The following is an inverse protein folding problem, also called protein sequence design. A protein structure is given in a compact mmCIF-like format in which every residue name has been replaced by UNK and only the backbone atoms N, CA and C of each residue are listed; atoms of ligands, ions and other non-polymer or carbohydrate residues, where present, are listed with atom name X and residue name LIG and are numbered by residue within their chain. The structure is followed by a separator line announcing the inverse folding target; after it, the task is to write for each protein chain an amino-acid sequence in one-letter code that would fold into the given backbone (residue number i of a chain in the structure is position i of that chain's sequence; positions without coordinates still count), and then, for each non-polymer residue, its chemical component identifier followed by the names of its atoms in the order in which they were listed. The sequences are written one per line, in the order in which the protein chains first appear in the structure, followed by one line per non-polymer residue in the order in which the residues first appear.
data_IF_535906733227
#
_entry.id   IF_535906733227
#
_cell.length_a   1.000
_cell.length_b   1.000
_cell.length_c   1.000
_cell.angle_alpha   90.00
_cell.angle_beta   90.00
_cell.angle_gamma   90.00
#
_symmetry.space_group_name_H-M   'P 1'
#
loop_
_entity.id
_entity.type
_entity.pdbx_description
1 polymer ?
#
# COMPACT_ATOMS: atom_id res chain seq x y z
N UNK A 1 -4.26 -14.13 27.82
CA UNK A 1 -4.89 -15.08 26.64
C UNK A 1 -4.48 -14.37 25.42
N UNK A 2 -4.08 -15.83 24.20
CA UNK A 2 -3.61 -15.53 23.31
C UNK A 2 -4.39 -15.05 21.98
N UNK A 3 -3.62 -14.10 21.43
CA UNK A 3 -4.45 -13.38 20.62
C UNK A 3 -3.93 -13.14 18.76
N UNK A 4 -4.36 -12.38 18.32
CA UNK A 4 -3.73 -11.92 16.81
C UNK A 4 -3.02 -10.96 17.57
N UNK A 5 -1.92 -10.51 16.91
CA UNK A 5 -0.61 -9.78 17.18
C UNK A 5 -0.29 -8.77 15.95
N UNK A 6 -1.24 -9.13 14.83
CA UNK A 6 -0.08 -8.61 13.61
C UNK A 6 -0.61 -9.37 12.13
N UNK A 7 -0.76 -8.23 11.26
CA UNK A 7 -0.60 -9.50 9.69
C UNK A 7 0.35 -9.82 9.64
N UNK A 8 0.84 -11.23 9.23
CA UNK A 8 1.94 -12.25 8.90
C UNK A 8 2.55 -11.97 7.21
N UNK A 9 1.36 -11.52 6.74
CA UNK A 9 1.48 -11.92 5.12
C UNK A 9 0.15 -11.56 4.53
N UNK A 10 0.30 -11.10 3.19
CA UNK A 10 -0.48 -10.86 2.76
C UNK A 10 -0.35 -11.57 1.08
N UNK A 11 -1.54 -12.20 0.90
CA UNK A 11 -1.68 -13.42 -0.67
C UNK A 11 -2.66 -12.95 -0.94
N UNK A 12 -2.40 -12.96 -2.46
CA UNK A 12 -3.82 -12.74 -3.72
C UNK A 12 -3.43 -13.40 -4.68
N UNK A 13 -4.38 -13.42 -5.70
CA UNK A 13 -4.06 -14.06 -7.05
C UNK A 13 -4.41 -12.82 -8.10
N UNK A 14 -2.85 -12.77 -8.65
CA UNK A 14 -3.39 -11.88 -9.93
C UNK A 14 -4.28 -12.36 -10.90
N UNK A 15 -4.76 -11.58 -11.67
CA UNK A 15 -5.99 -11.51 -12.77
C UNK A 15 -5.27 -12.15 -14.27
N UNK A 16 -3.33 -12.28 -14.47
CA UNK A 16 -2.66 -12.51 -15.28
C UNK A 16 -1.59 -13.53 -14.39
N UNK A 17 -0.27 -12.45 -14.72
CA UNK A 17 1.10 -13.70 -14.19
C UNK A 17 1.32 -13.28 -13.13
N UNK A 18 1.08 -13.58 -11.87
CA UNK A 18 2.09 -12.72 -10.43
C UNK A 18 3.79 -12.47 -10.48
N UNK A 19 4.36 -13.21 -11.47
CA UNK A 19 5.58 -12.89 -11.97
C UNK A 19 5.57 -11.46 -12.96
N UNK A 20 4.54 -10.75 -13.52
CA UNK A 20 4.55 -10.18 -14.28
C UNK A 20 3.89 -8.53 -13.31
N UNK A 21 2.95 -9.29 -12.38
CA UNK A 21 2.89 -8.23 -11.61
C UNK A 21 3.66 -7.55 -10.49
N UNK A 22 4.45 -8.51 -9.75
CA UNK A 22 5.42 -8.25 -8.94
C UNK A 22 6.43 -7.48 -9.72
N UNK A 23 6.87 -7.76 -11.49
CA UNK A 23 7.93 -6.69 -11.73
C UNK A 23 7.26 -5.48 -11.54
N UNK A 24 5.98 -5.23 -12.02
CA UNK A 24 5.50 -3.94 -11.96
C UNK A 24 5.36 -3.06 -10.97
N UNK A 25 5.38 -3.87 -9.51
CA UNK A 25 5.43 -3.35 -8.50
C UNK A 25 6.97 -3.26 -8.22
N UNK A 26 7.91 -3.87 -8.16
CA UNK A 26 9.58 -3.61 -8.34
C UNK A 26 10.00 -2.36 -9.04
N UNK A 27 9.34 -2.43 -10.42
CA UNK A 27 9.92 -0.91 -11.03
C UNK A 27 9.41 0.03 -10.73
N UNK A 28 7.39 0.04 -9.79
CA UNK A 28 7.37 1.19 -9.80
C UNK A 28 7.17 1.49 -8.37
N UNK A 29 7.13 1.08 -7.76
CA UNK A 29 6.78 1.29 -6.10
C UNK A 29 8.54 0.62 -5.15
N UNK A 30 9.49 0.46 -6.03
CA UNK A 30 10.65 -0.37 -5.27
C UNK A 30 10.12 -1.64 -4.13
N UNK A 31 9.36 -2.29 -4.38
CA UNK A 31 9.39 -3.56 -3.93
C UNK A 31 10.26 -4.57 -4.49
N UNK A 32 11.20 -5.45 -3.45
CA UNK A 32 12.21 -6.25 -3.37
C UNK A 32 12.45 -7.09 -3.83
N UNK A 33 11.96 -7.57 -4.74
CA UNK A 33 11.18 -9.23 -4.86
C UNK A 33 12.60 -10.17 -4.69
N UNK A 34 11.63 -11.03 -3.86
CA UNK A 34 13.20 -12.52 -3.54
C UNK A 34 12.77 -12.92 -4.77
N UNK A 35 14.23 -14.34 -4.80
CA UNK A 35 14.08 -15.50 -6.03
C UNK A 35 12.58 -16.39 -6.11
N UNK A 36 11.64 -16.22 -4.85
CA UNK A 36 10.52 -16.82 -5.41
C UNK A 36 9.18 -16.19 -5.43
N UNK A 37 9.65 -14.78 -6.30
CA UNK A 37 8.68 -13.65 -6.81
C UNK A 37 7.60 -13.01 -5.72
N UNK A 38 7.82 -13.32 -4.21
CA UNK A 38 7.26 -12.11 -3.62
C UNK A 38 7.80 -11.69 -2.92
N UNK A 39 7.78 -10.72 -1.65
CA UNK A 39 9.15 -9.50 -0.99
C UNK A 39 8.48 -9.74 0.18
N UNK A 40 9.66 -9.99 1.36
CA UNK A 40 9.40 -9.45 2.49
C UNK A 40 9.62 -7.86 2.99
N UNK A 41 9.10 -7.45 3.62
CA UNK A 41 8.90 -6.61 4.22
C UNK A 41 8.66 -6.24 6.00
N UNK A 42 10.46 -5.85 5.76
CA UNK A 42 10.47 -6.32 7.78
C UNK A 42 10.45 -5.11 8.21
N UNK A 43 10.18 -5.23 9.44
CA UNK A 43 9.31 -3.99 10.24
C UNK A 43 10.08 -3.16 10.63
N UNK A 44 11.32 -3.22 11.14
CA UNK A 44 12.60 -2.60 11.56
C UNK A 44 13.03 -1.44 10.19
N UNK A 45 12.96 -2.00 9.12
CA UNK A 45 13.42 -1.69 7.60
C UNK A 45 12.51 0.22 7.63
N UNK A 46 11.04 -0.05 8.24
CA UNK A 46 10.30 1.04 7.62
C UNK A 46 10.87 2.35 8.42
N UNK A 47 11.54 1.99 9.44
CA UNK A 47 12.24 3.00 10.43
C UNK A 47 10.89 4.22 11.01
N UNK A 48 9.78 3.54 11.16
CA UNK A 48 8.40 4.15 10.99
C UNK A 48 8.38 5.11 12.12
N UNK A 49 8.34 6.54 12.39
CA UNK A 49 7.96 7.02 13.53
C UNK A 49 6.70 7.21 14.13
N UNK A 50 5.56 6.94 13.15
CA UNK A 50 4.76 6.76 13.78
C UNK A 50 4.24 5.53 14.69
N UNK A 51 5.30 5.02 14.98
CA UNK A 51 5.68 4.00 16.13
C UNK A 51 5.01 2.73 14.95
N UNK A 52 4.55 2.85 13.93
CA UNK A 52 4.65 1.25 13.11
C UNK A 52 2.90 0.83 13.71
N UNK A 53 2.48 0.80 12.59
CA UNK A 53 0.96 0.45 12.52
C UNK A 53 0.24 -0.45 11.21
N UNK A 54 -0.74 -1.13 11.44
CA UNK A 54 -1.16 -1.64 10.36
C UNK A 54 -2.82 -1.82 10.72
N UNK A 55 -3.61 -1.41 9.62
CA UNK A 55 -5.11 -1.22 9.73
C UNK A 55 -5.48 -2.04 9.16
N UNK A 56 -6.57 -2.96 10.29
CA UNK A 56 -7.41 -4.36 9.33
C UNK A 56 -8.88 -3.27 9.13
N UNK A 57 -9.62 -3.23 8.37
CA UNK A 57 -10.64 -2.82 8.06
C UNK A 57 -11.79 -3.69 7.25
N UNK A 58 -12.86 -4.32 7.60
CA UNK A 58 -13.77 -4.43 6.81
C UNK A 58 -14.55 -3.61 6.33
N UNK A 59 -14.95 -3.41 4.91
CA UNK A 59 -15.78 -2.31 4.53
C UNK A 59 -16.64 -2.96 4.25
N UNK A 60 -17.83 -2.59 4.21
CA UNK A 60 -19.34 -3.39 4.22
C UNK A 60 -18.97 -3.91 2.09
N UNK A 61 -20.13 -4.64 1.84
CA UNK A 61 -20.35 -5.01 0.53
C UNK A 61 -20.34 -4.22 -0.59
N UNK A 62 -21.24 -3.06 -0.50
CA UNK A 62 -21.52 -1.85 -1.25
C UNK A 62 -20.54 -0.45 -1.47
N UNK A 63 -19.99 -0.65 -0.28
CA UNK A 63 -18.94 0.43 -0.10
C UNK A 63 -18.42 0.63 -2.23
N UNK A 64 -18.30 2.00 -2.23
CA UNK A 64 -17.70 2.55 -3.25
C UNK A 64 -16.27 3.14 -2.81
N UNK A 65 -15.54 2.45 -1.81
CA UNK A 65 -14.41 2.84 -1.68
C UNK A 65 -12.62 3.09 -2.63
N UNK A 66 -13.44 1.43 -3.18
CA UNK A 66 -12.68 0.88 -3.95
C UNK A 66 -12.51 1.42 -5.41
N UNK A 67 -13.95 1.93 -5.62
CA UNK A 67 -13.89 2.27 -6.88
C UNK A 67 -12.70 3.09 -7.32
N UNK A 68 -12.44 2.65 -8.96
CA UNK A 68 -13.34 2.08 -9.93
C UNK A 68 -12.58 0.76 -9.73
N UNK A 69 -11.91 0.22 -9.02
CA UNK A 69 -11.21 -1.24 -8.79
C UNK A 69 -12.61 -1.72 -8.65
N UNK A 70 -12.70 -3.07 -9.52
CA UNK A 70 -13.78 -4.56 -9.03
C UNK A 70 -13.07 -5.12 -8.13
N UNK A 71 -12.05 -5.00 -7.52
CA UNK A 71 -11.55 -5.69 -6.57
C UNK A 71 -12.27 -6.34 -5.19
N UNK A 72 -12.18 -6.86 -4.26
CA UNK A 72 -12.96 -6.81 -3.50
C UNK A 72 -11.84 -6.69 -2.31
N UNK A 73 -10.43 -5.85 -2.53
CA UNK A 73 -9.62 -6.04 -1.51
C UNK A 73 -8.93 -4.36 -2.39
N UNK A 74 -8.68 -3.65 -0.86
CA UNK A 74 -7.85 -2.56 -1.41
C UNK A 74 -6.26 -2.78 -0.61
N UNK A 75 -5.56 -2.65 -0.83
CA UNK A 75 -3.92 -2.65 -0.05
C UNK A 75 -3.41 -1.08 0.25
N UNK A 76 -3.14 -1.18 1.50
CA UNK A 76 -2.31 0.12 1.51
C UNK A 76 -0.81 -0.27 1.83
N UNK A 77 0.08 0.76 0.91
CA UNK A 77 1.12 0.61 1.15
C UNK A 77 2.07 1.92 1.87
N UNK A 78 2.48 1.51 2.89
CA UNK A 78 3.53 2.80 3.58
C UNK A 78 4.62 3.20 2.68
N UNK A 79 4.79 4.40 2.33
CA UNK A 79 6.04 4.91 1.89
C UNK A 79 6.54 6.13 2.10
N UNK A 80 7.70 6.26 2.35
CA UNK A 80 8.84 7.39 2.58
C UNK A 80 8.48 8.73 2.25
N UNK A 81 8.25 9.03 0.92
CA UNK A 81 8.01 10.32 0.40
C UNK A 81 7.21 10.01 -0.54
N UNK A 82 5.62 10.46 -0.42
CA UNK A 82 4.96 10.53 -1.09
C UNK A 82 5.14 11.30 -2.52
N UNK A 83 4.96 12.65 -2.13
CA UNK A 83 5.18 13.84 -3.28
C UNK A 83 5.94 12.81 -4.24
N UNK A 84 7.58 12.83 -3.87
CA UNK A 84 8.56 12.21 -4.97
C UNK A 84 8.20 10.96 -5.65
N UNK A 85 7.00 9.90 -4.83
CA UNK A 85 6.53 8.56 -5.55
C UNK A 85 5.50 8.86 -6.51
N UNK A 86 5.30 10.29 -6.60
CA UNK A 86 3.92 10.26 -6.89
C UNK A 86 4.50 11.20 -8.77
N UNK A 87 5.05 11.83 -8.07
CA UNK A 87 6.13 12.64 -9.61
C UNK A 87 6.87 11.18 -10.63
N UNK A 88 7.52 10.31 -9.66
CA UNK A 88 7.40 9.03 -10.46
C UNK A 88 6.85 8.30 -11.01
N UNK A 89 5.62 7.84 -10.87
CA UNK A 89 4.17 7.03 -10.86
C UNK A 89 3.82 8.44 -12.26
N UNK A 90 3.89 9.53 -12.44
CA UNK A 90 3.28 9.97 -13.25
C UNK A 90 4.69 9.71 -14.35
N UNK A 91 5.51 9.87 -14.27
CA UNK A 91 6.75 9.66 -15.41
C UNK A 91 7.00 8.54 -15.65
N UNK A 92 6.27 7.18 -15.33
CA UNK A 92 6.14 5.95 -15.86
C UNK A 92 4.80 5.45 -16.47
N UNK A 93 4.19 6.46 -16.65
CA UNK A 93 3.01 6.72 -17.16
C UNK A 93 1.56 6.09 -16.42
N UNK A 94 1.85 5.60 -15.01
CA UNK A 94 0.89 5.13 -13.72
C UNK A 94 -0.25 5.87 -13.42
N UNK A 95 -1.11 5.33 -14.04
CA UNK A 95 -2.68 5.95 -13.55
C UNK A 95 -3.12 6.61 -12.17
N UNK A 96 -3.23 7.83 -11.88
CA UNK A 96 -3.27 8.41 -10.74
C UNK A 96 -4.91 8.82 -10.18
N UNK A 97 -5.27 7.82 -9.32
CA UNK A 97 -6.85 7.62 -9.43
C UNK A 97 -6.89 9.27 -8.96
N UNK A 98 -6.64 9.65 -7.62
CA UNK A 98 -6.33 10.59 -6.35
C UNK A 98 -5.46 10.97 -5.55
N UNK A 99 -5.35 12.27 -5.62
CA UNK A 99 -4.20 12.82 -4.19
C UNK A 99 -2.90 13.44 -5.25
N UNK A 100 -1.95 13.77 -4.74
CA UNK A 100 -1.99 13.70 -2.80
C UNK A 100 -2.93 14.59 -2.12
N UNK A 101 -3.63 13.72 -1.15
CA UNK A 101 -4.44 14.47 0.06
C UNK A 101 -3.60 14.48 1.32
N UNK A 102 -3.69 15.85 2.11
CA UNK A 102 -2.88 15.97 3.26
C UNK A 102 -4.14 15.48 4.72
N UNK A 103 -3.72 14.46 5.43
CA UNK A 103 -5.14 14.24 6.40
C UNK A 103 -3.84 14.72 7.90
N UNK A 104 -4.93 14.50 8.56
CA UNK A 104 -4.32 14.52 10.28
C UNK A 104 -3.09 13.15 10.31
N UNK A 105 -3.36 11.84 9.80
CA UNK A 105 -2.77 10.91 9.65
C UNK A 105 -1.83 10.50 9.24
N UNK A 106 -1.96 11.62 7.86
CA UNK A 106 -0.44 11.76 6.87
C UNK A 106 -0.98 11.98 5.25
N UNK A 107 -0.23 11.60 4.73
CA UNK A 107 -0.82 11.62 3.07
C UNK A 107 -0.83 10.93 2.21
N UNK A 108 -2.27 10.59 1.96
CA UNK A 108 -2.55 9.55 0.63
C UNK A 108 -2.64 10.13 -0.61
N UNK A 109 -2.78 8.80 -1.25
CA UNK A 109 -2.86 9.00 -3.12
C UNK A 109 -3.27 7.54 -3.63
N UNK A 110 -4.08 7.35 -4.46
CA UNK A 110 -4.89 6.17 -4.66
C UNK A 110 -3.88 6.07 -6.17
N UNK A 111 -3.46 5.19 -6.57
CA UNK A 111 -3.64 4.56 -8.01
C UNK A 111 -4.11 3.26 -8.63
N UNK A 112 -3.84 2.75 -9.57
CA UNK A 112 -4.19 1.17 -10.49
C UNK A 112 -2.89 0.67 -10.98
N UNK A 113 -2.99 -0.58 -10.48
CA UNK A 113 -2.13 -1.50 -10.59
C UNK A 113 -2.71 -1.91 -12.24
N UNK A 114 -2.14 -3.02 -12.68
CA UNK A 114 -1.74 -3.70 -14.25
C UNK A 114 -2.95 -4.70 -14.20
N UNK A 115 -3.41 -5.34 -12.59
CA UNK A 115 -4.33 -6.17 -12.36
C UNK A 115 -5.61 -5.52 -12.45
N UNK A 116 -6.07 -4.54 -12.33
CA UNK A 116 -6.95 -3.18 -12.14
C UNK A 116 -7.43 -3.40 -10.30
N UNK A 117 -6.67 -3.69 -9.80
CA UNK A 117 -6.48 -3.28 -8.17
C UNK A 117 -5.96 -1.67 -7.91
N UNK A 118 -7.05 -1.23 -7.11
CA UNK A 118 -6.95 0.32 -6.42
C UNK A 118 -5.62 -0.23 -5.46
N UNK A 119 -5.04 0.72 -4.89
CA UNK A 119 -3.79 1.12 -4.18
C UNK A 119 -3.73 2.07 -3.64
N UNK A 120 -3.84 2.03 -2.52
CA UNK A 120 -3.71 2.63 -1.87
C UNK A 120 -2.09 3.19 -0.91
N UNK A 121 -1.67 4.60 -1.33
CA UNK A 121 -0.10 4.92 -0.83
C UNK A 121 -0.59 6.00 0.64
N UNK A 122 0.41 5.99 1.28
CA UNK A 122 0.45 6.07 2.54
C UNK A 122 2.05 6.94 3.22
N UNK A 123 1.95 8.36 3.11
CA UNK A 123 3.13 8.58 3.70
C UNK A 123 2.39 9.18 5.37
N UNK A 124 2.74 8.02 6.53
CA UNK A 124 2.37 8.26 7.62
C UNK A 124 2.82 9.57 8.22
N UNK A 125 2.19 10.12 9.18
CA UNK A 125 2.46 11.20 10.35
C UNK A 125 1.84 10.75 11.43
N UNK A 126 2.57 11.11 12.57
CA UNK A 126 2.31 10.86 14.16
C UNK A 126 1.13 11.94 14.35
N UNK A 127 -0.45 10.80 14.77
CA UNK A 127 -1.58 11.55 14.87
C UNK A 127 -2.32 11.33 16.22
N UNK A 128 -1.37 10.01 16.86
CA UNK A 128 -2.12 9.39 17.88
C UNK A 128 -0.58 9.19 18.96
N UNK A 129 -0.64 9.54 19.81
CA UNK A 129 0.19 9.41 21.15
C UNK A 129 0.68 7.68 21.34
N UNK A 130 -0.20 7.08 21.26
CA UNK A 130 -0.10 5.81 21.09
C UNK A 130 1.10 5.19 20.54
N UNK A 131 1.35 5.75 19.28
CA UNK A 131 1.90 4.87 18.26
C UNK A 131 3.38 5.82 17.75
N UNK A 132 3.86 7.11 19.13
CA UNK A 132 4.98 7.33 18.93
C UNK A 132 5.70 6.20 19.56
N UNK A 133 6.98 6.37 19.39
CA UNK A 133 7.87 5.46 19.80
C UNK A 133 8.94 5.92 20.90
#
# INVERSE_FOLDING_TARGET
MAKITGIGGVFFKSRNKGSELGSWYQKNLGLNLENWGGAILRWPDDKAEDGGLTVWNPADHDTKWFSPSESSFMINYRVDNLDELVDQLKQNGVEIVSGPESHENGKFAWIMDPDGNKVELWEPMIFDEKNKK
#
